data_IF_393006808653
#
_entry.id   IF_393006808653
#
_cell.length_a   1.000
_cell.length_b   1.000
_cell.length_c   1.000
_cell.angle_alpha   90.00
_cell.angle_beta   90.00
_cell.angle_gamma   90.00
#
_symmetry.space_group_name_H-M   'P 1'
#
loop_
_entity.id
_entity.type
_entity.pdbx_description
1 polymer ?
#
# COMPACT_ATOMS: atom_id res chain seq x y z
N UNK A 1 2.93 25.39 27.30
CA UNK A 1 4.16 24.52 26.38
C UNK A 1 3.85 23.07 26.15
N UNK A 2 3.99 23.09 25.05
CA UNK A 2 4.04 21.33 24.93
C UNK A 2 4.78 20.35 25.60
N UNK A 3 3.99 19.54 25.52
CA UNK A 3 4.93 18.45 26.71
C UNK A 3 6.58 18.08 25.53
N UNK A 4 6.03 18.40 24.11
CA UNK A 4 7.22 17.77 23.08
C UNK A 4 8.69 18.96 23.40
N UNK A 5 8.46 20.00 23.97
CA UNK A 5 9.47 21.23 23.61
C UNK A 5 9.74 21.26 22.43
N UNK A 6 8.69 20.67 21.00
CA UNK A 6 9.23 21.32 19.44
C UNK A 6 8.00 22.06 19.47
N UNK A 7 8.67 23.24 18.21
CA UNK A 7 8.23 24.50 17.96
C UNK A 7 7.86 23.50 16.36
N UNK A 8 6.39 24.46 16.02
CA UNK A 8 5.81 24.23 14.85
C UNK A 8 6.90 24.75 13.44
N UNK A 9 7.05 24.58 12.17
CA UNK A 9 6.17 22.99 12.28
C UNK A 9 7.37 21.56 12.43
N UNK A 10 5.70 20.85 12.85
CA UNK A 10 6.52 19.09 13.67
C UNK A 10 6.58 18.30 12.24
N UNK A 11 7.39 17.36 12.16
CA UNK A 11 7.21 16.30 11.48
C UNK A 11 6.48 14.43 12.00
N UNK A 12 6.32 13.74 11.94
CA UNK A 12 6.08 12.76 12.70
C UNK A 12 6.94 11.65 11.81
N UNK A 13 8.17 11.01 12.96
CA UNK A 13 9.03 9.98 12.07
C UNK A 13 8.26 8.83 12.61
N UNK A 14 7.56 7.74 11.40
CA UNK A 14 7.07 6.61 11.59
C UNK A 14 8.17 5.58 11.10
N UNK A 15 9.41 6.24 11.00
CA UNK A 15 10.63 4.71 9.98
C UNK A 15 10.12 3.88 10.43
N UNK A 16 9.39 2.91 8.65
CA UNK A 16 9.19 1.88 8.53
C UNK A 16 10.56 1.11 8.29
N UNK A 17 11.40 0.64 9.37
CA UNK A 17 12.63 -0.39 9.05
C UNK A 17 11.94 -1.16 8.82
N UNK A 18 12.46 -1.69 7.11
CA UNK A 18 12.27 -2.72 6.01
C UNK A 18 11.97 -3.06 5.05
N UNK A 19 11.45 -3.99 4.16
CA UNK A 19 11.69 -3.92 2.81
C UNK A 19 10.92 -3.29 2.14
N UNK A 20 11.05 -2.37 1.01
CA UNK A 20 9.67 -2.07 0.04
C UNK A 20 9.12 -3.38 -0.45
N UNK A 21 7.99 -3.24 -0.63
CA UNK A 21 6.94 -4.18 -1.33
C UNK A 21 6.29 -5.36 -0.64
N UNK A 22 5.48 -6.65 -0.57
CA UNK A 22 5.10 -7.47 -0.09
C UNK A 22 6.17 -8.52 0.11
N UNK A 23 6.48 -9.11 0.97
CA UNK A 23 7.12 -10.34 1.25
C UNK A 23 7.16 -11.48 2.05
N UNK A 24 7.07 -12.87 1.43
CA UNK A 24 6.76 -14.21 2.31
C UNK A 24 7.78 -14.45 3.29
N UNK A 25 7.43 -14.97 3.87
CA UNK A 25 7.98 -15.15 5.46
C UNK A 25 7.27 -17.04 5.61
N UNK A 26 8.71 -17.28 5.71
CA UNK A 26 8.35 -18.90 6.41
C UNK A 26 8.07 -18.93 7.70
N UNK A 27 7.01 -18.67 8.76
CA UNK A 27 6.97 -18.86 9.62
C UNK A 27 8.01 -19.57 10.67
N UNK A 28 8.29 -20.57 10.12
CA UNK A 28 9.15 -21.90 11.15
C UNK A 28 10.81 -21.80 10.41
N UNK A 29 11.37 -21.51 9.47
CA UNK A 29 12.74 -21.32 9.21
C UNK A 29 12.94 -20.01 8.80
N UNK A 30 12.35 -18.98 8.61
CA UNK A 30 12.55 -17.31 8.73
C UNK A 30 13.00 -17.29 7.04
N UNK A 31 13.20 -18.70 6.38
CA UNK A 31 13.47 -18.06 4.91
C UNK A 31 12.29 -17.09 4.65
N UNK A 32 12.83 -16.07 3.93
CA UNK A 32 11.63 -15.37 2.97
C UNK A 32 11.82 -15.22 1.16
N UNK A 33 11.14 -14.51 0.43
CA UNK A 33 10.94 -14.54 -0.81
C UNK A 33 10.20 -13.44 -0.91
N UNK A 34 10.17 -13.01 -1.78
CA UNK A 34 9.38 -11.44 -2.87
C UNK A 34 9.68 -11.92 -4.23
N UNK A 35 9.16 -12.03 -5.35
CA UNK A 35 9.18 -11.73 -6.77
C UNK A 35 9.93 -10.19 -7.22
N UNK A 36 10.69 -9.93 -7.42
CA UNK A 36 11.15 -8.80 -8.42
C UNK A 36 10.44 -7.45 -8.76
N UNK A 37 9.00 -7.98 -9.19
CA UNK A 37 7.92 -7.14 -9.14
C UNK A 37 7.09 -6.44 -7.80
N UNK A 38 7.61 -6.75 -6.87
CA UNK A 38 6.60 -6.37 -5.83
C UNK A 38 7.11 -5.21 -5.13
N UNK A 39 8.23 -4.66 -5.15
CA UNK A 39 8.80 -3.44 -4.63
C UNK A 39 8.75 -2.27 -5.77
N UNK A 40 7.66 -2.13 -6.55
CA UNK A 40 7.88 -1.57 -7.72
C UNK A 40 7.33 -0.12 -7.34
N UNK A 41 6.50 -0.56 -6.44
CA UNK A 41 4.91 0.50 -5.65
C UNK A 41 5.65 0.89 -4.44
N UNK A 42 6.94 0.95 -3.58
CA UNK A 42 7.61 1.07 -2.57
C UNK A 42 7.13 0.04 -1.45
N UNK A 43 6.94 1.40 -0.68
CA UNK A 43 6.24 0.41 0.58
C UNK A 43 4.42 0.21 0.37
N UNK A 44 4.25 -0.80 1.09
CA UNK A 44 2.43 -1.50 0.50
C UNK A 44 2.02 -1.10 1.86
N UNK A 45 0.71 -0.84 1.60
CA UNK A 45 -0.67 -0.44 2.83
C UNK A 45 -1.48 -1.90 2.60
N UNK A 46 -2.79 -1.77 2.51
CA UNK A 46 -4.02 -2.17 2.53
C UNK A 46 -3.29 -3.51 2.16
N UNK A 47 -4.09 -5.04 1.82
CA UNK A 47 -3.86 -5.75 1.02
C UNK A 47 -4.74 -7.31 1.63
N UNK A 48 -5.19 -7.76 0.91
CA UNK A 48 -6.06 -8.92 1.08
C UNK A 48 -6.44 -10.17 0.15
N UNK A 49 -6.76 -11.56 -0.07
CA UNK A 49 -6.88 -11.94 -1.30
C UNK A 49 -8.16 -12.61 -1.53
N UNK A 50 -7.74 -13.24 -2.91
CA UNK A 50 -8.97 -13.76 -3.71
C UNK A 50 -9.08 -15.58 -3.13
N UNK A 51 -10.39 -15.87 -3.45
CA UNK A 51 -10.44 -17.67 -3.28
C UNK A 51 -9.29 -18.31 -4.39
N UNK A 52 -9.28 -17.88 -5.47
CA UNK A 52 -7.70 -18.17 -6.53
C UNK A 52 -6.65 -17.75 -6.13
N UNK A 53 -5.75 -16.84 -4.80
CA UNK A 53 -4.93 -16.56 -4.22
C UNK A 53 -4.59 -15.57 -4.90
N UNK A 54 -5.18 -14.63 -5.38
CA UNK A 54 -4.41 -13.64 -5.89
C UNK A 54 -4.15 -12.43 -4.80
N UNK A 55 -3.43 -11.58 -4.56
CA UNK A 55 -3.38 -10.60 -3.62
C UNK A 55 -3.22 -9.48 -4.48
N UNK A 56 -4.33 -8.77 -3.52
CA UNK A 56 -4.95 -7.54 -3.98
C UNK A 56 -4.08 -6.09 -2.69
N UNK A 57 -3.40 -5.25 -3.37
CA UNK A 57 -2.50 -4.13 -2.37
C UNK A 57 -2.67 -3.18 -3.03
N UNK A 58 -2.39 -1.80 -2.22
CA UNK A 58 -1.92 -0.76 -2.19
C UNK A 58 -0.72 0.04 -1.84
N UNK A 59 0.04 0.88 -2.46
CA UNK A 59 1.13 1.54 -2.40
C UNK A 59 0.84 2.49 -1.12
N UNK A 60 1.77 2.94 0.14
CA UNK A 60 1.91 3.57 1.06
C UNK A 60 2.37 5.34 1.33
N UNK A 61 1.82 5.36 0.86
CA UNK A 61 2.94 6.70 0.35
C UNK A 61 3.55 7.64 1.40
N UNK A 62 2.42 7.93 2.32
CA UNK A 62 2.66 8.49 3.79
C UNK A 62 3.79 7.80 4.39
N UNK A 63 4.72 6.88 4.14
CA UNK A 63 6.05 6.85 4.58
C UNK A 63 7.19 7.13 4.01
N UNK A 64 6.86 7.59 2.51
CA UNK A 64 7.91 8.22 1.56
C UNK A 64 7.09 9.20 0.79
N UNK A 65 7.07 10.71 1.28
CA UNK A 65 5.66 11.42 0.48
C UNK A 65 6.60 12.29 -0.31
N UNK A 66 6.89 11.37 -1.92
CA UNK A 66 7.50 12.00 -3.01
C UNK A 66 6.11 12.21 -4.19
N UNK A 67 6.76 12.77 -5.45
CA UNK A 67 5.89 13.21 -6.46
C UNK A 67 5.54 11.36 -7.14
N UNK A 68 6.47 10.51 -7.20
CA UNK A 68 6.20 9.15 -7.16
C UNK A 68 5.57 8.21 -6.74
N UNK A 69 5.53 8.42 -5.15
CA UNK A 69 4.92 7.88 -4.56
C UNK A 69 3.59 7.77 -4.29
N UNK A 70 3.30 9.52 -4.71
CA UNK A 70 1.99 10.20 -4.50
C UNK A 70 0.96 10.00 -5.58
N UNK A 71 1.92 9.72 -6.63
CA UNK A 71 1.20 8.94 -7.84
C UNK A 71 0.47 7.39 -8.13
N UNK A 72 1.14 6.74 -6.92
CA UNK A 72 0.89 5.39 -7.20
C UNK A 72 -0.12 5.09 -5.98
N UNK A 73 -0.19 5.99 -5.10
CA UNK A 73 -1.20 5.98 -4.05
C UNK A 73 -2.56 5.79 -3.98
N UNK A 74 -3.73 5.76 -4.80
CA UNK A 74 -4.58 5.62 -5.43
C UNK A 74 -5.19 4.45 -6.77
N UNK A 75 -3.91 3.86 -6.79
CA UNK A 75 -3.87 2.68 -7.58
C UNK A 75 -3.78 1.27 -6.68
N UNK A 76 -4.93 0.18 -7.42
CA UNK A 76 -5.07 -0.68 -6.70
C UNK A 76 -4.09 -1.81 -7.59
N UNK A 77 -3.81 -2.45 -6.94
CA UNK A 77 -2.35 -3.61 -7.69
C UNK A 77 -2.83 -5.11 -7.45
N UNK A 78 -2.66 -5.69 -8.03
CA UNK A 78 -2.65 -7.36 -8.20
C UNK A 78 -1.38 -8.35 -8.38
N UNK A 79 -1.11 -8.92 -7.29
CA UNK A 79 -0.02 -9.90 -7.62
C UNK A 79 -0.99 -10.89 -8.34
N UNK A 80 -0.67 -11.81 -9.36
CA UNK A 80 -1.26 -12.88 -9.60
C UNK A 80 -0.80 -13.89 -9.21
N UNK A 81 -1.65 -15.31 -8.77
CA UNK A 81 -1.62 -16.54 -7.79
C UNK A 81 -0.44 -17.34 -8.60
N UNK A 82 -0.30 -17.36 -10.12
CA UNK A 82 0.07 -18.47 -10.83
C UNK A 82 1.65 -18.10 -10.85
N UNK A 83 1.71 -16.36 -11.91
CA UNK A 83 3.08 -16.13 -11.89
C UNK A 83 4.03 -15.76 -10.88
N UNK A 84 3.09 -15.01 -9.72
CA UNK A 84 3.36 -14.41 -8.68
C UNK A 84 3.92 -13.01 -9.22
N UNK A 85 3.60 -12.47 -10.35
CA UNK A 85 3.92 -10.96 -10.77
C UNK A 85 2.94 -9.96 -10.43
N UNK A 86 3.12 -8.83 -9.89
CA UNK A 86 2.52 -7.86 -9.42
C UNK A 86 2.17 -7.14 -10.77
N UNK A 87 0.94 -6.32 -10.70
CA UNK A 87 0.74 -5.37 -11.94
C UNK A 87 -0.43 -4.67 -11.72
N UNK A 88 -0.36 -3.14 -12.04
CA UNK A 88 -1.81 -2.44 -12.06
C UNK A 88 -2.90 -3.15 -12.01
N UNK A 89 -4.04 -3.25 -11.35
CA UNK A 89 -5.64 -3.61 -11.70
C UNK A 89 -6.36 -2.55 -11.76
N UNK A 90 -6.39 -1.62 -10.79
CA UNK A 90 -7.44 -0.66 -11.24
C UNK A 90 -6.95 0.50 -10.38
N UNK A 91 -7.29 1.54 -11.20
CA UNK A 91 -7.31 3.48 -10.18
C UNK A 91 -8.45 3.43 -9.71
N UNK A 92 -8.39 4.29 -8.49
CA UNK A 92 -9.81 4.96 -7.97
C UNK A 92 -10.27 5.91 -8.68
N UNK A 93 -11.16 6.77 -8.39
CA UNK A 93 -11.63 8.10 -8.81
C UNK A 93 -11.46 8.67 -7.81
N UNK A 94 -10.54 9.90 -8.17
CA UNK A 94 -10.24 11.02 -7.28
C UNK A 94 -10.52 12.30 -7.26
N UNK A 95 -11.36 13.26 -6.70
CA UNK A 95 -11.85 14.49 -6.67
C UNK A 95 -10.93 15.48 -7.12
N UNK A 96 -9.48 15.56 -6.51
CA UNK A 96 -8.23 15.92 -6.61
C UNK A 96 -6.94 15.20 -7.34
N UNK A 97 -6.22 16.13 -7.84
CA UNK A 97 -5.17 15.10 -7.98
C UNK A 97 -4.29 15.24 -6.26
N UNK A 98 -3.21 13.59 -6.37
CA UNK A 98 -2.41 13.83 -5.15
C UNK A 98 -1.37 14.66 -4.42
N UNK A 99 -1.51 15.22 -3.78
CA UNK A 99 -0.85 15.97 -3.35
C UNK A 99 -0.01 15.88 -1.54
N UNK A 100 1.11 16.52 -1.59
CA UNK A 100 1.85 16.41 -0.27
C UNK A 100 0.88 16.56 1.03
N UNK A 101 0.21 17.47 0.98
CA UNK A 101 -0.89 18.26 2.08
C UNK A 101 -1.93 16.56 2.30
N UNK A 102 -2.18 16.06 1.29
CA UNK A 102 -3.07 14.87 1.68
C UNK A 102 -2.32 13.55 0.51
N UNK A 103 -0.95 12.88 1.67
CA UNK A 103 -0.46 11.74 0.85
C UNK A 103 -1.33 10.66 1.01
N UNK A 104 -2.19 10.57 1.20
CA UNK A 104 -3.13 9.11 1.42
C UNK A 104 -3.91 8.51 0.22
N UNK A 105 -4.20 7.35 -0.33
CA UNK A 105 -4.73 6.94 -1.18
C UNK A 105 -5.90 6.10 -0.69
N UNK A 106 -5.61 4.82 -1.18
CA UNK A 106 -6.25 3.63 -0.57
C UNK A 106 -5.72 3.01 0.72
N UNK A 107 -6.91 3.19 2.05
CA UNK A 107 -6.87 3.03 3.14
C UNK A 107 -7.61 1.57 3.86
N UNK A 108 -8.47 0.86 2.55
CA UNK A 108 -9.09 0.03 3.28
C UNK A 108 -9.16 -0.80 1.95
N UNK A 109 -9.37 -2.10 2.03
CA UNK A 109 -9.10 -3.59 1.11
C UNK A 109 -9.74 -4.28 2.00
N UNK A 110 -10.87 -4.91 1.61
CA UNK A 110 -11.38 -6.18 2.36
C UNK A 110 -12.15 -7.41 1.07
N UNK A 111 -12.18 -8.43 0.63
CA UNK A 111 -12.42 -9.35 0.34
C UNK A 111 -13.58 -9.86 0.69
N UNK A 112 -14.82 -10.08 0.64
CA UNK A 112 -15.71 -10.68 0.87
C UNK A 112 -15.93 -12.23 -0.14
N UNK A 113 -16.17 -13.25 0.76
CA UNK A 113 -15.71 -14.43 0.08
C UNK A 113 -17.58 -15.09 -0.29
N UNK A 114 -18.16 -14.87 0.46
CA UNK A 114 -19.56 -14.87 -0.14
C UNK A 114 -20.16 -14.40 -0.98
N UNK A 115 -19.97 -12.91 -1.37
CA UNK A 115 -20.56 -12.39 -2.62
C UNK A 115 -19.14 -12.88 -3.73
N UNK A 116 -17.85 -12.99 -3.50
CA UNK A 116 -16.58 -12.80 -4.78
C UNK A 116 -16.67 -11.21 -4.85
N UNK A 117 -16.86 -10.15 -3.92
CA UNK A 117 -16.81 -9.15 -4.15
C UNK A 117 -15.47 -8.17 -3.31
N UNK A 118 -14.87 -7.32 -4.05
CA UNK A 118 -13.46 -6.80 -3.58
C UNK A 118 -14.10 -5.69 -3.25
N UNK A 119 -13.99 -5.12 -1.87
CA UNK A 119 -14.10 -3.71 -1.28
C UNK A 119 -13.45 -3.03 -1.20
N UNK A 120 -12.75 -1.81 -1.72
CA UNK A 120 -11.43 -0.72 -1.61
C UNK A 120 -12.27 0.56 -1.47
N UNK A 121 -12.27 0.96 -0.59
CA UNK A 121 -12.12 2.19 0.21
C UNK A 121 -10.65 3.45 0.21
N UNK A 122 -10.97 4.44 -0.60
CA UNK A 122 -9.52 5.38 -0.74
C UNK A 122 -10.16 6.81 -0.18
N UNK A 123 -9.30 7.79 0.35
CA UNK A 123 -9.21 8.85 0.54
C UNK A 123 -8.33 9.86 -0.27
N UNK A 124 -7.85 9.44 -1.38
CA UNK A 124 -7.58 10.75 -2.26
C UNK A 124 -8.19 11.67 -2.54
N UNK A 125 -7.75 12.85 -2.81
CA UNK A 125 -8.56 14.32 -3.09
C UNK A 125 -8.22 14.50 -1.96
#
# INVERSE_FOLDING_TARGET
MSKSGLAQPIAIDSRQQGHKGLRLINPRTRKTWQHPSWDDIGFVGAFDRDHQGNIYLSALANVHVSPETLALSNTLYRIDAQSGEMKPFMELPSVNPPSPSNPFGIIGLYFDCDSNSLYVSSVAG
#
